data_IF_047861040349
#
_entry.id   IF_047861040349
#
_cell.length_a   1.000
_cell.length_b   1.000
_cell.length_c   1.000
_cell.angle_alpha   90.00
_cell.angle_beta   90.00
_cell.angle_gamma   90.00
#
_symmetry.space_group_name_H-M   'P 1'
#
loop_
_entity.id
_entity.type
_entity.pdbx_description
1 polymer ?
#
# COMPACT_ATOMS: atom_id res chain seq x y z
N UNK A 1 20.95 12.78 3.76
CA UNK A 1 20.26 12.96 2.86
C UNK A 1 19.78 11.64 2.06
N UNK A 2 18.61 11.37 1.78
CA UNK A 2 18.23 10.18 0.90
C UNK A 2 18.08 10.73 -0.08
N UNK A 3 18.82 9.87 -1.28
CA UNK A 3 18.23 9.75 -2.53
C UNK A 3 17.42 8.85 -3.03
N UNK A 4 16.01 9.78 -3.65
CA UNK A 4 14.72 8.94 -4.23
C UNK A 4 14.77 8.80 -5.24
N UNK A 5 14.30 7.91 -5.92
CA UNK A 5 14.47 7.76 -7.36
C UNK A 5 12.55 7.32 -7.74
N UNK A 6 12.46 8.08 -8.38
CA UNK A 6 10.68 8.08 -9.07
C UNK A 6 10.59 6.55 -9.72
N UNK A 7 9.40 5.57 -9.09
CA UNK A 7 8.79 4.51 -9.30
C UNK A 7 8.76 4.27 -10.65
N UNK A 8 9.63 2.80 -11.51
CA UNK A 8 9.23 2.27 -12.50
C UNK A 8 8.75 1.79 -12.92
N UNK A 9 8.41 0.73 -13.88
CA UNK A 9 8.51 -0.09 -14.12
C UNK A 9 9.11 -2.03 -14.16
N UNK A 10 10.58 -1.11 -14.25
CA UNK A 10 12.07 -2.08 -13.70
C UNK A 10 12.13 -2.25 -12.68
N UNK A 11 11.72 -1.63 -11.60
CA UNK A 11 11.79 -1.58 -9.64
C UNK A 11 10.98 -2.40 -9.62
N UNK A 12 10.09 -3.57 -10.30
CA UNK A 12 8.90 -4.12 -9.57
C UNK A 12 9.53 -5.27 -8.91
N UNK A 13 10.36 -6.39 -9.04
CA UNK A 13 10.97 -7.34 -8.55
C UNK A 13 12.37 -6.62 -7.50
N UNK A 14 12.19 -5.49 -7.46
CA UNK A 14 13.62 -5.14 -6.18
C UNK A 14 12.21 -4.64 -4.90
N UNK A 15 11.10 -4.06 -5.34
CA UNK A 15 9.97 -3.83 -4.83
C UNK A 15 9.56 -4.63 -3.95
N UNK A 16 9.21 -5.58 -4.50
CA UNK A 16 8.38 -6.83 -4.60
C UNK A 16 9.11 -7.93 -3.65
N UNK A 17 10.49 -7.86 -4.12
CA UNK A 17 11.58 -8.26 -2.96
C UNK A 17 11.13 -7.76 -0.78
N UNK A 18 10.95 -6.55 -1.34
CA UNK A 18 10.34 -5.79 0.17
C UNK A 18 8.88 -6.26 0.73
N UNK A 19 8.29 -6.12 0.05
CA UNK A 19 6.49 -6.04 0.17
C UNK A 19 6.05 -7.27 -0.13
N UNK A 20 6.26 -8.12 -0.68
CA UNK A 20 5.41 -9.71 -0.91
C UNK A 20 5.92 -10.60 0.61
N UNK A 21 6.90 -10.12 1.16
CA UNK A 21 7.11 -10.90 2.64
C UNK A 21 7.04 -10.25 3.52
N UNK A 22 6.38 -9.27 3.79
CA UNK A 22 5.51 -8.14 4.42
C UNK A 22 4.11 -8.68 4.90
N UNK A 23 4.16 -9.21 5.92
CA UNK A 23 2.40 -9.69 6.41
C UNK A 23 1.73 -8.40 6.53
N UNK A 24 1.37 -7.43 6.61
CA UNK A 24 0.58 -6.09 5.95
C UNK A 24 0.19 -6.32 5.10
N UNK A 25 -1.11 -6.55 4.60
CA UNK A 25 -1.70 -6.38 3.70
C UNK A 25 -2.65 -5.39 2.83
N UNK A 26 -1.36 -4.11 3.07
CA UNK A 26 -2.59 -3.01 2.84
C UNK A 26 -2.31 -2.74 0.86
N UNK A 27 -3.37 -2.13 0.62
CA UNK A 27 -3.40 -2.07 -1.31
C UNK A 27 -2.32 -1.32 -1.57
N UNK A 28 -2.03 -0.25 -0.85
CA UNK A 28 -0.98 0.81 -1.58
C UNK A 28 0.18 0.45 -1.72
N UNK A 29 0.62 -1.10 -1.09
CA UNK A 29 1.87 -1.61 -1.26
C UNK A 29 2.28 -2.33 -2.13
N UNK A 30 0.99 -2.76 -3.16
CA UNK A 30 0.98 -3.24 -4.42
C UNK A 30 1.60 -2.71 -5.63
N UNK A 31 2.46 -3.12 -6.26
CA UNK A 31 3.34 -2.68 -7.33
C UNK A 31 3.09 -1.72 -8.24
N UNK A 32 1.67 -2.40 -8.67
CA UNK A 32 0.66 -2.15 -9.78
C UNK A 32 0.02 -0.39 -9.01
N UNK A 33 -0.35 -0.47 -7.99
CA UNK A 33 -0.92 0.39 -7.17
C UNK A 33 -0.06 1.91 -7.33
N UNK A 34 1.02 1.66 -6.61
CA UNK A 34 2.12 2.35 -6.46
C UNK A 34 3.03 3.06 -8.02
N UNK A 35 2.56 2.21 -8.76
CA UNK A 35 3.12 2.55 -10.24
C UNK A 35 1.98 2.87 -11.47
N UNK A 36 0.68 2.91 -11.06
CA UNK A 36 0.07 3.13 -11.93
C UNK A 36 -0.60 4.98 -11.22
N UNK A 37 0.13 5.31 -9.79
CA UNK A 37 -1.22 5.73 -9.38
C UNK A 37 0.64 7.44 -8.97
N UNK A 38 1.63 6.86 -9.73
CA UNK A 38 3.03 7.63 -9.65
C UNK A 38 2.39 9.19 -10.42
N UNK A 39 1.60 9.04 -11.15
CA UNK A 39 1.69 10.55 -11.96
C UNK A 39 0.93 11.37 -11.25
N UNK A 40 0.04 10.97 -10.13
CA UNK A 40 -0.72 11.91 -9.22
C UNK A 40 0.40 12.05 -8.09
N UNK A 41 0.56 11.34 -7.39
CA UNK A 41 1.46 11.10 -6.47
C UNK A 41 3.19 11.30 -6.38
N UNK A 42 3.87 11.32 -7.77
CA UNK A 42 5.14 11.80 -7.72
C UNK A 42 5.61 10.61 -7.09
N UNK A 43 5.11 9.14 -6.79
CA UNK A 43 6.08 8.12 -6.19
C UNK A 43 7.09 8.06 -6.50
N UNK A 44 7.73 7.96 -5.06
CA UNK A 44 9.26 7.83 -5.86
C UNK A 44 9.83 6.65 -3.98
N UNK A 45 11.01 6.26 -4.41
CA UNK A 45 11.27 5.27 -3.43
C UNK A 45 12.78 4.97 -3.47
N UNK A 46 13.47 4.74 -2.44
CA UNK A 46 14.34 4.06 -2.00
C UNK A 46 14.91 2.76 -0.59
N UNK A 47 15.94 2.61 -0.21
CA UNK A 47 16.57 1.33 0.86
C UNK A 47 17.08 2.42 1.32
N UNK A 48 16.70 2.54 2.38
CA UNK A 48 17.32 3.05 3.94
C UNK A 48 17.90 2.10 5.05
N UNK A 49 19.20 1.63 5.25
CA UNK A 49 19.06 0.70 6.50
C UNK A 49 18.60 -0.31 6.39
N UNK A 50 18.25 -0.86 5.18
CA UNK A 50 17.31 -2.06 4.96
C UNK A 50 15.84 -2.02 4.74
N UNK A 51 15.90 -1.07 4.70
CA UNK A 51 14.06 -0.89 4.23
C UNK A 51 13.55 0.12 3.48
N UNK A 52 12.82 -0.60 2.67
CA UNK A 52 12.06 -0.22 1.83
C UNK A 52 11.02 1.33 2.22
N UNK A 53 11.78 2.41 1.70
CA UNK A 53 11.24 3.60 1.93
C UNK A 53 10.41 4.07 0.55
N UNK A 54 8.78 4.44 0.75
CA UNK A 54 7.80 5.20 -0.38
C UNK A 54 8.00 6.67 0.18
N UNK A 55 8.17 7.35 -0.38
CA UNK A 55 7.57 8.74 -0.47
C UNK A 55 6.76 9.24 -1.44
N UNK A 56 5.73 9.67 -0.91
CA UNK A 56 4.30 10.18 -1.82
C UNK A 56 3.98 11.61 -1.99
N UNK A 57 3.52 12.13 -2.62
CA UNK A 57 2.59 13.50 -2.44
C UNK A 57 0.80 13.12 -2.04
N UNK A 58 0.72 13.70 -0.86
CA UNK A 58 -0.81 13.69 -0.21
C UNK A 58 -1.53 14.15 -1.16
N UNK A 59 -2.66 13.21 -1.56
CA UNK A 59 -3.97 14.50 -2.17
C UNK A 59 -3.75 15.10 -3.36
N UNK A 60 -2.75 14.56 -3.93
CA UNK A 60 -2.25 15.47 -5.45
C UNK A 60 -1.60 17.19 -5.12
N UNK A 61 -1.10 16.93 -3.68
CA UNK A 61 -0.75 18.46 -3.22
C UNK A 61 1.11 18.46 -3.15
N UNK A 62 1.45 19.54 -2.64
CA UNK A 62 3.06 19.69 -2.37
C UNK A 62 3.38 18.29 -1.00
N UNK A 63 2.17 18.20 -0.61
CA UNK A 63 2.38 17.78 0.92
C UNK A 63 2.89 16.36 1.24
N UNK A 64 3.80 16.33 1.40
CA UNK A 64 5.07 14.46 1.05
C UNK A 64 4.51 13.96 2.60
N UNK A 65 4.20 12.92 2.33
CA UNK A 65 4.16 11.63 3.04
C UNK A 65 5.05 10.26 2.69
N UNK A 66 5.29 9.58 3.91
CA UNK A 66 6.01 8.16 3.82
C UNK A 66 5.17 7.01 4.15
N UNK A 67 4.66 5.81 3.40
CA UNK A 67 4.45 4.81 4.16
C UNK A 67 5.06 4.36 5.19
N UNK A 68 4.69 2.89 6.36
CA UNK A 68 5.41 2.65 7.07
C UNK A 68 6.45 2.26 6.25
N UNK A 69 8.03 2.27 6.58
CA UNK A 69 8.70 2.00 5.91
C UNK A 69 8.64 -0.06 6.18
N UNK A 70 9.51 -0.56 5.07
CA UNK A 70 9.02 -2.29 4.95
C UNK A 70 10.40 -2.68 4.83
N UNK A 71 10.59 -3.61 6.02
CA UNK A 71 11.76 -4.32 6.20
C UNK A 71 11.26 -5.13 7.09
N UNK A 72 12.55 -5.92 7.33
CA UNK A 72 12.60 -7.25 8.75
C UNK A 72 12.92 -6.13 10.13
N UNK A 73 12.31 -6.81 10.83
CA UNK A 73 13.15 -6.03 12.06
C UNK A 73 12.17 -4.41 12.46
N UNK A 74 12.96 -3.55 13.18
CA UNK A 74 12.73 -2.88 14.04
C UNK A 74 13.11 -1.35 12.70
N UNK A 75 12.14 -0.62 12.09
CA UNK A 75 11.97 0.47 11.40
C UNK A 75 12.61 1.74 12.34
N UNK A 76 12.17 1.77 13.36
CA UNK A 76 12.55 3.11 14.47
C UNK A 76 13.70 3.54 14.09
N UNK A 77 15.11 3.31 13.49
CA UNK A 77 16.05 3.86 13.09
C UNK A 77 16.04 4.57 11.95
N UNK A 78 15.35 4.47 10.63
CA UNK A 78 14.99 4.90 9.85
C UNK A 78 14.02 6.23 9.74
N UNK A 79 13.58 6.55 11.08
CA UNK A 79 12.63 7.54 10.95
C UNK A 79 13.39 9.22 11.34
N UNK A 80 14.75 9.24 11.83
CA UNK A 80 15.50 10.24 11.78
C UNK A 80 15.94 10.48 10.71
N UNK A 81 16.13 9.29 9.41
CA UNK A 81 16.29 10.03 7.54
C UNK A 81 15.08 10.10 7.00
N UNK A 82 14.08 10.21 7.79
CA UNK A 82 12.56 10.74 7.03
C UNK A 82 12.56 12.29 7.63
N UNK A 83 12.79 12.31 8.78
CA UNK A 83 12.90 13.85 9.38
C UNK A 83 13.56 14.70 9.03
N UNK A 84 15.01 14.44 8.51
CA UNK A 84 15.67 14.75 8.01
C UNK A 84 15.50 15.26 6.58
N UNK A 85 15.25 14.68 5.60
CA UNK A 85 14.48 14.66 4.46
C UNK A 85 13.04 15.53 4.31
N UNK A 86 11.97 15.56 5.48
CA UNK A 86 10.82 16.41 5.23
C UNK A 86 10.83 17.49 6.00
N UNK A 87 12.38 17.66 6.78
CA UNK A 87 12.71 19.01 7.57
C UNK A 87 13.42 19.82 6.25
N UNK A 88 14.42 19.51 5.25
CA UNK A 88 14.72 19.92 4.48
C UNK A 88 14.32 20.32 3.46
N UNK A 89 12.77 19.96 3.27
CA UNK A 89 11.50 20.24 2.38
C UNK A 89 10.43 21.12 3.45
N UNK A 90 11.04 21.46 4.30
CA UNK A 90 10.01 22.57 4.91
C UNK A 90 8.80 22.14 5.69
N UNK A 91 8.41 21.20 5.99
CA UNK A 91 7.16 20.10 5.74
C UNK A 91 7.44 19.20 7.18
N UNK A 92 6.61 18.91 8.16
CA UNK A 92 6.14 18.12 8.97
C UNK A 92 6.16 16.44 8.46
N UNK A 93 6.74 15.75 9.21
CA UNK A 93 6.85 14.22 8.97
C UNK A 93 5.39 13.63 8.99
N UNK A 94 5.29 12.95 8.11
CA UNK A 94 3.80 12.23 7.81
C UNK A 94 4.22 11.04 7.50
N UNK A 95 3.55 9.55 8.17
CA UNK A 95 3.51 8.64 8.18
C UNK A 95 1.95 8.01 7.78
N UNK A 96 2.10 6.85 6.72
CA UNK A 96 0.88 7.09 6.37
C UNK A 96 0.27 5.37 6.57
N UNK A 97 -0.86 4.79 6.40
CA UNK A 97 -0.56 3.45 6.00
C UNK A 97 0.12 2.48 7.40
N UNK A 98 0.59 3.01 8.70
CA UNK A 98 1.20 2.51 10.09
C UNK A 98 0.11 1.31 10.39
N UNK A 99 0.58 0.26 10.72
CA UNK A 99 0.66 -1.10 11.20
C UNK A 99 -0.35 -0.83 12.83
N UNK A 100 -0.85 -1.14 13.29
CA UNK A 100 -0.97 -1.09 14.86
C UNK A 100 0.03 -1.56 15.75
N UNK A 101 1.49 -2.42 15.16
CA UNK A 101 2.68 -2.48 15.72
C UNK A 101 3.76 -1.45 15.42
N UNK A 102 3.46 -0.75 14.07
CA UNK A 102 4.42 0.22 13.85
C UNK A 102 3.93 1.36 14.92
N UNK A 103 2.55 1.88 15.15
CA UNK A 103 1.64 2.92 15.79
C UNK A 103 2.64 2.61 17.47
N UNK A 104 2.60 1.39 17.47
CA UNK A 104 3.08 1.30 18.77
C UNK A 104 4.85 1.58 18.88
N UNK A 105 5.39 0.55 17.88
CA UNK A 105 6.81 1.10 17.87
C UNK A 105 6.64 2.64 17.77
N UNK A 106 6.12 3.77 17.13
CA UNK A 106 6.49 5.11 17.17
C UNK A 106 5.99 5.81 18.58
N UNK A 107 5.02 5.00 19.23
CA UNK A 107 4.85 5.94 20.14
C UNK A 107 6.23 5.57 21.49
N UNK A 108 6.88 4.60 21.27
CA UNK A 108 8.44 4.39 22.08
C UNK A 108 8.82 4.84 21.77
N UNK A 109 9.19 6.06 20.92
CA UNK A 109 10.20 6.93 19.91
C UNK A 109 9.99 8.28 20.95
N UNK A 110 10.90 8.04 21.67
CA UNK A 110 10.41 9.29 22.83
C UNK A 110 11.04 10.74 22.40
N UNK A 111 11.40 11.06 21.04
CA UNK A 111 12.11 12.28 20.53
C UNK A 111 11.51 12.54 19.78
N UNK A 112 10.03 12.30 19.38
CA UNK A 112 9.26 12.59 18.61
C UNK A 112 7.77 12.84 18.99
N UNK A 113 7.16 13.78 18.82
CA UNK A 113 5.65 13.65 19.20
C UNK A 113 4.58 13.24 17.77
N UNK A 114 3.86 11.97 17.72
CA UNK A 114 2.72 12.11 16.52
C UNK A 114 1.65 12.07 17.22
N UNK A 115 0.68 12.66 16.57
CA UNK A 115 -0.68 13.07 16.33
C UNK A 115 -1.20 11.37 15.04
N UNK A 116 -2.12 11.04 16.01
CA UNK A 116 -2.78 9.65 14.97
C UNK A 116 -3.82 9.97 14.72
N UNK A 117 -4.15 9.62 13.65
CA UNK A 117 -5.40 9.90 13.13
C UNK A 117 -5.93 8.63 12.14
N UNK A 118 -7.11 8.49 11.73
CA UNK A 118 -7.35 6.89 10.74
C UNK A 118 -8.71 7.83 10.42
N UNK A 119 -9.21 7.62 9.08
CA UNK A 119 -10.01 7.65 7.99
C UNK A 119 -10.59 6.64 7.52
N UNK A 120 -12.02 5.99 8.26
CA UNK A 120 -12.26 4.88 7.57
C UNK A 120 -12.56 4.92 6.38
N UNK A 121 -12.74 5.91 5.50
CA UNK A 121 -12.92 5.94 3.81
C UNK A 121 -11.36 4.96 3.12
N UNK A 122 -10.39 5.11 4.27
CA UNK A 122 -9.17 4.26 3.44
C UNK A 122 -9.37 3.36 3.91
N UNK A 123 -9.67 2.57 5.10
CA UNK A 123 -9.37 1.43 5.24
C UNK A 123 -10.25 0.29 4.12
N UNK A 124 -8.83 -0.75 4.11
CA UNK A 124 -9.16 -1.88 3.10
C UNK A 124 -9.66 -2.79 3.38
N UNK A 125 -10.63 -3.27 2.63
CA UNK A 125 -11.32 -4.35 2.49
C UNK A 125 -10.76 -5.61 2.42
N UNK A 126 -10.36 -6.50 3.92
CA UNK A 126 -9.66 -8.05 3.26
C UNK A 126 -10.93 -8.82 3.49
N UNK A 127 -10.51 -9.91 3.08
CA UNK A 127 -11.36 -11.24 2.61
C UNK A 127 -10.92 -12.41 2.51
N UNK A 128 -11.11 -13.50 2.98
CA UNK A 128 -10.35 -14.89 2.78
C UNK A 128 -10.46 -15.27 1.18
N UNK A 129 -9.82 -15.84 0.25
CA UNK A 129 -9.65 -15.85 -0.96
C UNK A 129 -10.75 -17.18 -1.04
N UNK A 130 -10.98 -18.23 -0.29
CA UNK A 130 -11.50 -19.27 -0.29
C UNK A 130 -13.18 -19.14 0.04
N UNK A 131 -13.62 -17.75 0.64
CA UNK A 131 -14.81 -17.35 1.18
C UNK A 131 -15.34 -16.98 -0.24
N UNK A 132 -14.23 -15.77 -0.69
CA UNK A 132 -15.10 -15.88 -2.24
C UNK A 132 -15.28 -16.28 -3.81
N UNK A 133 -14.78 -17.51 -3.55
CA UNK A 133 -14.23 -18.42 -4.24
C UNK A 133 -15.79 -19.43 -4.08
N UNK A 134 -15.70 -19.92 -2.86
CA UNK A 134 -16.42 -21.27 -2.61
C UNK A 134 -18.01 -20.65 -2.00
N UNK A 135 -17.91 -19.35 -1.55
CA UNK A 135 -19.44 -18.99 -0.90
C UNK A 135 -20.14 -19.46 0.15
N UNK A 136 -19.93 -19.65 1.17
CA UNK A 136 -20.30 -20.72 1.65
C UNK A 136 -21.27 -20.20 2.64
N UNK A 137 -21.96 -21.68 3.09
CA UNK A 137 -23.11 -20.51 4.03
C UNK A 137 -24.36 -19.81 4.04
N UNK A 138 -24.96 -19.43 4.79
CA UNK A 138 -26.16 -18.62 4.43
C UNK A 138 -25.68 -17.31 3.75
N UNK A 139 -24.54 -16.60 4.76
CA UNK A 139 -24.19 -14.98 4.85
C UNK A 139 -24.30 -14.89 2.53
N UNK A 140 -23.55 -15.95 2.69
CA UNK A 140 -23.08 -15.75 1.15
C UNK A 140 -24.62 -15.95 0.39
N UNK A 141 -25.69 -16.68 0.36
CA UNK A 141 -26.48 -16.75 -0.07
C UNK A 141 -27.43 -15.95 -1.29
N UNK A 142 -27.30 -14.55 -0.91
CA UNK A 142 -27.71 -13.11 -1.88
C UNK A 142 -26.16 -13.60 -2.96
N UNK A 143 -25.44 -13.92 -3.44
CA UNK A 143 -24.20 -13.87 -4.30
C UNK A 143 -24.43 -15.12 -5.09
N UNK A 144 -24.76 -15.98 -4.34
CA UNK A 144 -24.99 -17.29 -5.37
C UNK A 144 -26.49 -17.22 -5.91
N UNK A 145 -27.37 -16.38 -5.46
CA UNK A 145 -28.49 -16.32 -5.77
C UNK A 145 -27.98 -15.09 -7.35
N UNK A 146 -27.25 -13.95 -6.94
CA UNK A 146 -26.68 -13.46 -8.15
C UNK A 146 -26.19 -14.11 -9.34
N UNK A 147 -25.46 -14.83 -8.97
CA UNK A 147 -24.45 -15.92 -9.85
C UNK A 147 -25.63 -16.63 -10.97
N UNK A 148 -26.50 -17.43 -10.23
CA UNK A 148 -27.19 -18.14 -11.02
C UNK A 148 -28.44 -17.51 -11.57
N UNK A 149 -28.91 -16.31 -11.50
CA UNK A 149 -29.07 -15.55 -11.83
C UNK A 149 -28.81 -15.11 -13.05
N UNK A 150 -27.08 -14.54 -13.23
CA UNK A 150 -26.51 -13.96 -14.19
C UNK A 150 -26.41 -15.13 -15.34
N UNK A 151 -26.09 -17.09 -14.88
CA UNK A 151 -25.99 -17.67 -15.73
C UNK A 151 -27.00 -18.61 -16.13
N UNK A 152 -28.30 -18.28 -15.79
CA UNK A 152 -29.42 -18.37 -16.50
C UNK A 152 -29.95 -17.82 -17.53
N UNK A 153 -29.35 -15.53 -17.13
CA UNK A 153 -30.14 -15.17 -18.14
C UNK A 153 -29.03 -14.76 -19.69
N UNK A 154 -28.27 -14.80 -19.60
CA UNK A 154 -27.33 -15.10 -20.54
C UNK A 154 -25.86 -15.97 -20.97
N UNK A 155 -25.76 -16.36 -22.21
CA UNK A 155 -24.42 -17.06 -22.64
C UNK A 155 -23.45 -16.12 -22.47
N UNK A 156 -22.37 -16.67 -21.81
CA UNK A 156 -21.26 -16.20 -21.34
C UNK A 156 -19.75 -16.95 -21.18
N UNK A 157 -18.52 -16.60 -21.41
CA UNK A 157 -17.57 -16.77 -21.13
C UNK A 157 -16.38 -16.07 -20.45
N UNK A 158 -15.72 -16.78 -19.76
CA UNK A 158 -14.98 -16.01 -18.53
C UNK A 158 -13.50 -16.21 -19.74
N UNK A 159 -12.61 -15.08 -20.01
CA UNK A 159 -10.90 -15.28 -20.39
C UNK A 159 -10.36 -14.32 -19.44
N UNK A 160 -9.49 -14.80 -19.24
CA UNK A 160 -7.92 -14.40 -18.66
C UNK A 160 -7.46 -12.89 -19.92
N UNK A 161 -7.05 -11.83 -18.82
CA UNK A 161 -6.63 -11.05 -19.88
C UNK A 161 -5.33 -11.35 -20.73
N UNK A 162 -5.53 -11.07 -21.63
CA UNK A 162 -4.20 -11.19 -22.63
C UNK A 162 -4.10 -9.73 -22.87
N UNK A 163 -2.91 -9.55 -24.20
CA UNK A 163 -2.46 -8.66 -24.99
C UNK A 163 -3.57 -8.57 -26.26
N UNK A 164 -4.29 -9.74 -26.33
CA UNK A 164 -5.29 -9.28 -27.44
C UNK A 164 -6.42 -8.53 -27.23
N UNK A 165 -7.03 -8.67 -25.62
CA UNK A 165 -8.02 -7.78 -25.25
C UNK A 165 -7.49 -6.46 -25.36
N UNK A 166 -6.20 -6.40 -25.27
CA UNK A 166 -6.36 -4.75 -24.82
C UNK A 166 -5.99 -3.64 -25.54
N UNK A 167 -6.34 -4.22 -26.73
CA UNK A 167 -6.40 -3.09 -27.87
C UNK A 167 -7.77 -1.84 -28.21
#
# INVERSE_FOLDING_TARGET
MITFKPITIEDKAEIESFTLPYAPANCDLAFANMFCWQFQFKTAWSVVDGFLVIRFQIGGSDRIGYMQPVGAGDFTPVLRHLEEDILAAGQRLRIIDMTPEGLEKLRSVGHCQFAFASDRNLEDYVYNASDLRDLPGRKYQSKRNHINRFEAEYEYRYEPMTRDHAA
#
